data_IF_766859980367
#
_entry.id   IF_766859980367
#
_cell.length_a   1.000
_cell.length_b   1.000
_cell.length_c   1.000
_cell.angle_alpha   90.00
_cell.angle_beta   90.00
_cell.angle_gamma   90.00
#
_symmetry.space_group_name_H-M   'P 1'
#
loop_
_entity.id
_entity.type
_entity.pdbx_description
1 polymer ?
#
# COMPACT_ATOMS: atom_id res chain seq x y z
N UNK A 1 -14.62 16.08 21.11
CA UNK A 1 -14.33 17.77 20.22
C UNK A 1 -13.87 17.38 19.05
N UNK A 2 -13.94 17.33 18.16
CA UNK A 2 -13.02 16.50 17.26
C UNK A 2 -11.64 17.84 17.12
N UNK A 3 -10.67 17.76 17.21
CA UNK A 3 -9.62 18.66 16.96
C UNK A 3 -9.41 18.77 15.84
N UNK A 4 -9.53 19.29 14.74
CA UNK A 4 -9.76 19.94 13.52
C UNK A 4 -7.71 20.42 13.34
N UNK A 5 -7.28 19.52 12.73
CA UNK A 5 -5.76 18.77 11.97
C UNK A 5 -5.86 19.88 10.92
N UNK A 6 -4.95 20.73 11.11
CA UNK A 6 -4.36 22.26 10.26
C UNK A 6 -3.04 21.48 9.94
N UNK A 7 -2.94 20.82 8.35
CA UNK A 7 -1.63 20.74 8.34
C UNK A 7 -0.91 21.62 7.65
N UNK A 8 0.61 21.96 8.13
CA UNK A 8 1.19 22.99 7.36
C UNK A 8 0.92 22.95 5.47
N UNK A 9 0.97 24.33 5.02
CA UNK A 9 0.79 24.40 3.61
C UNK A 9 1.73 23.62 2.60
N UNK A 10 2.92 23.17 2.87
CA UNK A 10 3.90 22.44 2.24
C UNK A 10 3.75 21.05 2.64
N UNK A 11 3.18 20.45 3.85
CA UNK A 11 2.71 19.52 4.05
C UNK A 11 1.30 18.99 2.87
N UNK A 12 0.93 19.90 2.78
CA UNK A 12 -0.36 19.82 2.02
C UNK A 12 -0.03 19.55 0.58
N UNK A 13 1.00 20.58 0.42
CA UNK A 13 1.52 20.48 -1.70
C UNK A 13 2.34 18.91 -1.46
N UNK A 14 2.72 18.47 -0.75
CA UNK A 14 3.55 16.78 -0.34
C UNK A 14 2.39 16.01 -0.53
N UNK A 15 0.95 16.23 0.23
CA UNK A 15 0.02 15.37 -0.25
C UNK A 15 -0.27 15.14 -1.42
N UNK A 16 -0.78 16.03 -1.94
CA UNK A 16 -1.44 16.49 -3.29
C UNK A 16 -0.07 15.87 -4.39
N UNK A 17 0.99 15.99 -4.03
CA UNK A 17 2.02 15.74 -4.83
C UNK A 17 2.09 14.17 -4.85
N UNK A 18 2.24 13.41 -4.24
CA UNK A 18 1.99 12.37 -3.87
C UNK A 18 0.43 11.41 -4.21
N UNK A 19 -0.56 12.17 -4.01
CA UNK A 19 -1.86 11.87 -4.68
C UNK A 19 -1.87 11.70 -5.97
N UNK A 20 -0.80 12.81 -6.73
CA UNK A 20 -0.52 12.59 -8.37
C UNK A 20 0.56 11.42 -8.92
N UNK A 21 1.06 10.96 -8.03
CA UNK A 21 2.42 10.19 -8.47
C UNK A 21 1.66 8.66 -7.91
N UNK A 22 0.24 8.14 -7.18
CA UNK A 22 0.18 7.05 -7.27
C UNK A 22 -1.66 7.15 -8.32
N UNK A 23 -1.91 8.36 -8.72
CA UNK A 23 -2.72 8.27 -9.95
C UNK A 23 -2.21 7.77 -11.05
N UNK A 24 -2.36 6.58 -10.89
CA UNK A 24 -1.54 5.89 -12.44
C UNK A 24 -2.37 6.22 -13.67
N UNK A 25 -3.32 6.84 -13.81
CA UNK A 25 -4.73 6.72 -15.04
C UNK A 25 -4.23 8.15 -15.22
N UNK A 26 -3.91 9.24 -14.67
CA UNK A 26 -4.14 10.76 -14.31
C UNK A 26 -5.71 11.79 -14.69
N UNK A 27 -6.27 10.64 -14.12
CA UNK A 27 -8.11 10.84 -14.31
C UNK A 27 -8.11 11.85 -13.12
N UNK A 28 -6.91 12.22 -12.01
CA UNK A 28 -7.51 12.82 -10.92
C UNK A 28 -8.46 12.33 -9.79
N UNK A 29 -7.97 11.23 -9.58
CA UNK A 29 -8.66 10.00 -8.58
C UNK A 29 -7.73 9.29 -8.50
N UNK A 30 -8.66 8.80 -7.20
CA UNK A 30 -7.68 7.18 -6.88
C UNK A 30 -8.84 6.06 -6.67
N UNK A 31 -8.02 4.69 -6.96
CA UNK A 31 -9.49 3.66 -6.54
C UNK A 31 -8.95 3.22 -5.22
N UNK A 32 -9.30 2.46 -4.81
CA UNK A 32 -9.18 1.57 -2.75
C UNK A 32 -7.99 1.09 -2.76
N UNK A 33 -7.28 0.84 -3.90
CA UNK A 33 -5.61 0.21 -3.65
C UNK A 33 -4.67 1.28 -3.70
N UNK A 34 -4.97 2.14 -4.56
CA UNK A 34 -4.30 3.70 -4.87
C UNK A 34 -4.42 4.60 -3.53
N UNK A 35 -5.61 4.41 -2.92
CA UNK A 35 -5.72 4.93 -1.87
C UNK A 35 -4.98 4.52 -0.42
N UNK A 36 -5.59 2.85 -0.43
CA UNK A 36 -4.78 2.23 0.43
C UNK A 36 -2.86 2.58 0.38
N UNK A 37 -2.64 2.46 -0.94
CA UNK A 37 -1.15 2.86 -0.97
C UNK A 37 -0.32 4.08 -0.47
N UNK A 38 -1.64 4.78 -0.46
CA UNK A 38 -1.75 6.29 -0.58
C UNK A 38 -1.47 7.06 1.44
N UNK A 39 -1.92 6.22 1.10
CA UNK A 39 -2.29 6.53 3.13
C UNK A 39 -0.63 5.95 3.98
N UNK A 40 -0.21 4.31 3.52
CA UNK A 40 0.74 4.00 3.83
C UNK A 40 2.34 4.95 3.61
N UNK A 41 2.22 5.45 2.40
CA UNK A 41 3.37 6.37 1.62
C UNK A 41 3.26 7.75 2.55
N UNK A 42 2.12 8.07 3.07
CA UNK A 42 1.71 9.37 3.81
C UNK A 42 2.06 9.17 5.56
N UNK A 43 2.82 7.58 5.60
CA UNK A 43 3.42 7.20 6.98
C UNK A 43 2.21 6.66 8.28
N UNK A 44 0.93 6.55 7.51
CA UNK A 44 -0.51 6.06 8.42
C UNK A 44 0.03 4.63 9.05
N UNK A 45 -0.33 4.15 9.63
CA UNK A 45 0.13 2.60 10.17
C UNK A 45 -1.48 1.64 10.24
N UNK A 46 -2.42 2.05 9.55
CA UNK A 46 -3.70 1.55 9.41
C UNK A 46 -3.37 -0.06 9.23
N UNK A 47 -4.24 -1.27 9.90
CA UNK A 47 -4.53 -1.93 9.56
C UNK A 47 -5.43 -2.63 8.61
N UNK A 48 -5.12 -3.44 7.31
CA UNK A 48 -6.24 -3.70 6.78
C UNK A 48 -7.55 -3.70 6.37
N UNK A 49 -7.91 -4.03 7.71
CA UNK A 49 -9.31 -3.80 8.41
C UNK A 49 -9.58 -2.48 8.86
N UNK A 50 -9.07 -1.82 9.34
CA UNK A 50 -9.12 -0.39 9.57
C UNK A 50 -9.55 0.18 7.96
N UNK A 51 -8.18 0.24 7.33
CA UNK A 51 -8.70 0.65 6.18
C UNK A 51 -9.64 0.19 5.39
N UNK A 52 -10.12 -1.33 5.31
CA UNK A 52 -11.69 -1.48 4.53
C UNK A 52 -12.70 -0.86 5.33
N UNK A 53 -12.65 -0.56 6.93
CA UNK A 53 -13.41 0.16 7.22
C UNK A 53 -14.07 1.11 6.90
N UNK A 54 -12.91 2.35 6.97
CA UNK A 54 -12.62 3.74 6.31
C UNK A 54 -13.06 4.07 4.88
N UNK A 55 -13.00 2.90 3.97
CA UNK A 55 -13.45 2.80 2.20
C UNK A 55 -14.60 2.47 2.77
N UNK A 56 -15.36 1.10 3.28
CA UNK A 56 -16.58 1.14 3.12
C UNK A 56 -17.33 2.70 4.10
N UNK A 57 -16.67 3.17 4.75
CA UNK A 57 -17.99 4.25 5.53
C UNK A 57 -17.80 5.68 4.45
N UNK A 58 -16.87 5.63 3.72
CA UNK A 58 -16.35 7.27 3.31
C UNK A 58 -16.16 6.93 1.46
N UNK A 59 -16.48 5.85 0.93
CA UNK A 59 -16.24 5.60 -0.71
C UNK A 59 -17.81 5.42 -0.79
N UNK A 60 -18.32 6.27 -2.27
CA UNK A 60 -19.78 5.54 -2.81
C UNK A 60 -19.61 4.48 -3.64
N UNK A 61 -20.56 3.61 -3.15
CA UNK A 61 -20.61 2.57 -4.40
C UNK A 61 -20.99 3.09 -5.78
N UNK A 62 -20.37 2.15 -6.18
CA UNK A 62 -20.52 2.22 -7.54
C UNK A 62 -22.15 1.64 -8.13
N UNK A 63 -22.97 2.89 -8.81
CA UNK A 63 -23.93 2.53 -9.22
C UNK A 63 -24.40 1.48 -10.58
N UNK A 64 -24.76 0.38 -10.25
CA UNK A 64 -24.96 -0.16 -10.95
C UNK A 64 -25.75 0.48 -12.42
N UNK A 65 -24.64 0.48 -13.70
CA UNK A 65 -25.05 1.20 -14.52
C UNK A 65 -26.16 0.12 -15.52
N UNK A 66 -27.87 0.63 -14.71
CA UNK A 66 -28.98 0.23 -15.34
C UNK A 66 -28.89 -0.17 -17.26
N UNK A 67 -28.76 -1.29 -17.60
CA UNK A 67 -28.49 -2.21 -18.60
C UNK A 67 -29.50 -1.36 -19.22
N UNK A 68 -29.74 -0.09 -20.24
CA UNK A 68 -30.15 0.50 -20.90
C UNK A 68 -30.03 -0.62 -22.44
N UNK A 69 -31.43 -0.94 -22.17
CA UNK A 69 -32.08 -2.35 -23.29
C UNK A 69 -32.22 -1.26 -24.32
N UNK A 70 -31.24 -1.00 -24.94
CA UNK A 70 -31.48 -0.37 -26.58
C UNK A 70 -31.92 -1.33 -27.63
N UNK A 71 -33.26 -1.74 -27.69
CA UNK A 71 -33.18 -2.28 -29.48
C UNK A 71 -32.70 -2.39 -30.10
N UNK A 72 -31.85 -3.24 -30.60
CA UNK A 72 -31.07 -3.23 -31.71
C UNK A 72 -32.37 -4.13 -32.76
N UNK A 73 -32.84 -3.22 -33.36
CA UNK A 73 -33.10 -3.12 -34.76
C UNK A 73 -32.00 -2.90 -35.75
N UNK A 74 -31.41 -3.63 -36.28
CA UNK A 74 -31.46 -3.22 -37.35
C UNK A 74 -30.12 -4.24 -38.48
N UNK A 75 -30.41 -5.06 -39.47
CA UNK A 75 -30.09 -5.44 -40.81
C UNK A 75 -28.51 -6.06 -41.09
N UNK A 76 -28.05 -7.09 -41.05
CA UNK A 76 -26.95 -7.82 -41.52
C UNK A 76 -26.64 -6.99 -42.98
N UNK A 77 -25.70 -6.35 -43.56
CA UNK A 77 -25.29 -6.48 -44.88
C UNK A 77 -23.27 -6.47 -44.96
N UNK A 78 -23.00 -7.44 -45.12
CA UNK A 78 -21.93 -7.53 -46.46
C UNK A 78 -20.32 -7.39 -45.17
N UNK A 79 -19.59 -8.49 -45.84
CA UNK A 79 -18.23 -9.00 -45.37
C UNK A 79 -17.11 -7.96 -46.57
N UNK A 80 -16.35 -7.54 -46.70
CA UNK A 80 -14.85 -7.93 -47.45
C UNK A 80 -13.81 -7.53 -46.92
N UNK A 81 -12.93 -8.31 -45.98
CA UNK A 81 -11.54 -8.37 -46.31
C UNK A 81 -10.25 -7.27 -46.82
N UNK A 82 -9.10 -8.05 -46.08
CA UNK A 82 -7.73 -7.62 -46.90
C UNK A 82 -7.28 -6.69 -46.34
N UNK A 83 -5.93 -6.33 -46.58
CA UNK A 83 -4.32 -6.84 -46.54
C UNK A 83 -3.03 -6.03 -46.77
N UNK A 84 -1.71 -6.79 -45.61
CA UNK A 84 -0.84 -6.66 -46.34
C UNK A 84 0.44 -4.99 -46.25
N UNK A 85 1.60 -5.39 -45.85
CA UNK A 85 2.89 -4.65 -45.32
C UNK A 85 3.45 -4.29 -44.67
N UNK A 86 4.67 -4.70 -44.38
CA UNK A 86 5.87 -4.75 -44.58
C UNK A 86 6.51 -3.29 -44.07
N UNK A 87 7.52 -2.71 -43.35
CA UNK A 87 8.72 -3.60 -43.08
C UNK A 87 10.00 -2.63 -42.66
N UNK A 88 10.44 -2.68 -41.49
CA UNK A 88 11.80 -2.19 -41.62
C UNK A 88 12.49 -1.18 -41.05
N UNK A 89 13.82 -0.52 -40.56
CA UNK A 89 14.71 -1.46 -39.83
C UNK A 89 15.41 -0.29 -39.22
N UNK A 90 16.41 -0.52 -37.91
CA UNK A 90 17.86 -0.06 -37.57
C UNK A 90 18.20 1.54 -36.96
N UNK A 91 19.14 1.79 -36.13
CA UNK A 91 20.22 1.00 -35.90
C UNK A 91 21.17 2.02 -34.60
N UNK A 92 21.36 1.36 -33.28
CA UNK A 92 22.75 1.60 -33.05
C UNK A 92 23.54 2.75 -32.29
N UNK A 93 23.85 3.04 -31.45
CA UNK A 93 25.40 3.47 -31.11
C UNK A 93 25.75 4.36 -30.08
N UNK A 94 25.83 4.17 -28.66
CA UNK A 94 27.06 4.54 -27.77
C UNK A 94 27.41 5.87 -27.43
N UNK A 95 27.82 6.37 -26.63
CA UNK A 95 28.70 6.01 -25.20
C UNK A 95 29.20 6.80 -24.08
N UNK A 96 29.20 6.11 -22.96
CA UNK A 96 30.54 7.00 -22.11
C UNK A 96 30.24 7.84 -21.39
N UNK A 97 30.05 8.31 -19.88
CA UNK A 97 30.86 8.81 -18.98
C UNK A 97 30.24 9.23 -17.82
N UNK A 98 31.31 8.53 -16.65
CA UNK A 98 30.73 8.40 -15.67
C UNK A 98 30.72 9.80 -14.20
N UNK A 99 29.92 9.98 -13.44
CA UNK A 99 29.79 10.90 -12.36
C UNK A 99 28.83 10.11 -11.65
N UNK A 100 28.65 10.41 -10.41
CA UNK A 100 28.31 9.70 -9.12
C UNK A 100 26.87 10.55 -9.27
N UNK A 101 26.05 9.51 -9.03
CA UNK A 101 24.90 10.21 -9.02
C UNK A 101 23.98 10.72 -8.67
N UNK A 102 23.33 11.70 -8.58
CA UNK A 102 22.56 12.50 -6.82
C UNK A 102 21.14 11.71 -6.72
N UNK A 103 20.93 11.85 -5.70
CA UNK A 103 19.77 11.64 -5.03
C UNK A 103 18.64 11.01 -5.73
N UNK A 104 18.53 11.02 -7.09
CA UNK A 104 17.96 10.02 -8.25
C UNK A 104 17.97 8.62 -8.13
N UNK A 105 19.26 8.06 -7.81
CA UNK A 105 19.56 7.46 -7.54
C UNK A 105 18.93 6.13 -6.39
N UNK A 106 18.62 6.36 -5.73
CA UNK A 106 17.91 5.95 -4.37
C UNK A 106 16.90 5.69 -5.06
N UNK A 107 15.66 6.86 -5.68
CA UNK A 107 14.93 6.44 -6.23
C UNK A 107 14.50 5.97 -7.43
N UNK A 108 15.58 6.27 -8.37
CA UNK A 108 15.39 4.87 -9.24
C UNK A 108 15.90 3.21 -9.02
N UNK A 109 16.24 3.28 -7.91
CA UNK A 109 16.54 1.52 -7.40
C UNK A 109 14.92 1.35 -6.38
N UNK A 110 14.35 2.21 -6.14
CA UNK A 110 12.89 1.90 -5.54
C UNK A 110 12.34 1.88 -6.47
N UNK A 111 12.17 2.96 -7.79
CA UNK A 111 11.36 2.71 -9.15
C UNK A 111 11.68 1.43 -9.30
N UNK A 112 12.79 0.95 -10.03
CA UNK A 112 13.15 -0.22 -9.99
C UNK A 112 12.59 -1.76 -9.58
N UNK A 113 12.80 -1.53 -8.25
CA UNK A 113 12.80 -2.38 -7.04
C UNK A 113 10.93 -2.63 -7.16
N UNK A 114 9.96 -1.45 -7.39
CA UNK A 114 8.56 -1.27 -7.72
C UNK A 114 8.24 -1.66 -8.73
N UNK A 115 8.73 -1.75 -10.08
CA UNK A 115 8.55 -2.31 -11.24
C UNK A 115 9.02 -3.39 -11.44
N UNK A 116 9.66 -4.48 -11.04
CA UNK A 116 10.54 -5.48 -11.00
C UNK A 116 9.29 -6.09 -9.73
N UNK A 117 8.54 -5.80 -8.72
CA UNK A 117 7.34 -6.07 -8.02
C UNK A 117 6.30 -6.27 -8.74
N UNK A 118 6.13 -5.74 -9.86
CA UNK A 118 4.69 -6.37 -10.96
C UNK A 118 5.32 -7.55 -11.69
N UNK A 119 6.82 -7.81 -12.15
CA UNK A 119 6.83 -9.06 -12.95
C UNK A 119 7.04 -10.13 -12.31
N UNK A 120 7.27 -10.42 -11.13
CA UNK A 120 7.42 -11.43 -10.19
C UNK A 120 6.16 -11.84 -9.67
N UNK A 121 5.09 -10.45 -9.36
CA UNK A 121 3.47 -11.28 -8.95
C UNK A 121 2.53 -11.71 -10.40
N UNK A 122 2.62 -11.24 -11.28
CA UNK A 122 2.70 -11.94 -12.95
C UNK A 122 3.00 -12.59 -13.06
N UNK A 123 3.86 -13.48 -12.80
CA UNK A 123 4.55 -15.10 -13.23
C UNK A 123 4.35 -15.90 -12.43
N UNK A 124 3.93 -16.15 -11.28
CA UNK A 124 3.31 -17.14 -10.30
C UNK A 124 1.70 -16.89 -10.48
N UNK A 125 0.89 -16.08 -11.05
CA UNK A 125 -0.41 -15.87 -11.41
C UNK A 125 -0.97 -16.00 -12.58
N UNK A 126 0.16 -16.89 -13.66
CA UNK A 126 -0.51 -17.40 -15.22
C UNK A 126 -1.39 -18.32 -14.78
N UNK A 127 -2.29 -18.62 -14.21
CA UNK A 127 -3.41 -19.84 -14.08
C UNK A 127 -4.19 -19.90 -13.69
N UNK A 128 -4.51 -18.36 -12.27
CA UNK A 128 -5.69 -17.88 -11.58
C UNK A 128 -6.54 -17.06 -12.63
N UNK A 129 -7.82 -17.66 -12.76
CA UNK A 129 -9.22 -16.98 -13.12
C UNK A 129 -9.29 -15.88 -11.98
N UNK A 130 -9.96 -15.22 -11.96
CA UNK A 130 -10.30 -14.20 -10.78
C UNK A 130 -11.56 -14.79 -10.07
N UNK A 131 -10.68 -15.71 -9.42
CA UNK A 131 -11.92 -16.04 -8.13
C UNK A 131 -11.33 -15.21 -6.71
N UNK A 132 -11.71 -14.00 -6.38
CA UNK A 132 -11.59 -13.55 -4.97
C UNK A 132 -11.65 -15.00 -3.82
N UNK A 133 -10.06 -14.82 -3.03
CA UNK A 133 -10.17 -15.49 -2.38
C UNK A 133 -10.83 -15.34 -1.36
N UNK A 134 -11.72 -16.53 -1.03
CA UNK A 134 -12.92 -16.57 0.18
C UNK A 134 -12.36 -16.46 1.54
N UNK A 135 -12.08 -15.51 2.27
CA UNK A 135 -11.91 -15.54 3.34
C UNK A 135 -12.93 -15.65 4.12
N UNK A 136 -12.97 -16.89 4.49
CA UNK A 136 -14.05 -17.44 5.46
C UNK A 136 -13.66 -16.77 6.82
N UNK A 137 -14.38 -16.13 7.10
CA UNK A 137 -14.38 -14.95 8.72
C UNK A 137 -15.21 -16.79 9.90
N UNK A 138 -14.73 -16.42 10.91
CA UNK A 138 -15.34 -17.59 11.55
C UNK A 138 -16.72 -17.42 12.10
N UNK A 139 -17.88 -16.03 11.83
CA UNK A 139 -18.49 -16.21 12.05
C UNK A 139 -19.63 -15.89 11.01
N UNK A 140 -20.67 -16.37 10.75
CA UNK A 140 -21.46 -16.69 9.52
C UNK A 140 -22.18 -15.24 9.64
N UNK A 141 -21.67 -14.29 8.87
CA UNK A 141 -22.66 -13.32 8.40
C UNK A 141 -22.51 -13.20 6.81
N UNK A 142 -23.75 -13.49 6.31
CA UNK A 142 -24.24 -13.66 5.08
C UNK A 142 -22.95 -12.32 4.01
N UNK A 143 -22.93 -13.28 2.80
CA UNK A 143 -22.18 -12.18 1.83
C UNK A 143 -23.25 -11.07 1.92
N UNK A 144 -23.43 -9.83 2.14
CA UNK A 144 -23.32 -8.44 1.60
C UNK A 144 -22.62 -8.04 0.67
N UNK A 145 -23.24 -8.52 -0.43
CA UNK A 145 -22.66 -8.02 -1.92
C UNK A 145 -21.48 -6.68 -2.03
N UNK A 146 -20.29 -6.86 -1.51
CA UNK A 146 -19.59 -6.07 -1.83
C UNK A 146 -19.96 -5.04 -2.62
N UNK A 147 -20.28 -4.08 -3.26
CA UNK A 147 -20.92 -3.47 -4.21
C UNK A 147 -19.38 -2.57 -4.70
N UNK A 148 -18.64 -2.12 -6.15
CA UNK A 148 -17.87 -2.18 -6.03
C UNK A 148 -17.67 -0.73 -5.78
N UNK A 149 -16.30 0.02 -5.31
CA UNK A 149 -17.10 1.46 -4.61
C UNK A 149 -16.25 2.50 -6.13
N UNK A 150 -16.47 3.64 -5.75
CA UNK A 150 -16.57 4.80 -6.72
C UNK A 150 -14.72 5.17 -6.35
N UNK A 151 -14.18 5.53 -7.48
CA UNK A 151 -12.90 6.49 -7.54
C UNK A 151 -13.12 7.85 -6.56
N UNK A 152 -12.09 8.28 -5.52
CA UNK A 152 -12.02 9.35 -5.14
C UNK A 152 -11.26 10.71 -5.52
N UNK A 153 -11.77 11.59 -5.57
CA UNK A 153 -10.76 12.81 -5.80
C UNK A 153 -10.05 12.97 -4.68
N UNK A 154 -8.86 14.28 -4.79
CA UNK A 154 -7.97 14.47 -3.90
C UNK A 154 -9.10 15.65 -2.94
N UNK A 155 -9.85 15.94 -3.00
CA UNK A 155 -10.50 17.25 -1.99
C UNK A 155 -11.04 15.74 -1.22
N UNK A 156 -11.66 14.74 -2.02
CA UNK A 156 -12.52 13.76 -0.69
C UNK A 156 -11.47 13.12 -0.09
N UNK A 157 -10.32 12.53 -0.64
CA UNK A 157 -9.28 12.07 0.12
C UNK A 157 -8.68 12.78 1.17
N UNK A 158 -8.59 14.25 0.93
CA UNK A 158 -8.23 15.25 2.01
C UNK A 158 -9.10 15.37 3.30
N UNK A 159 -10.59 15.15 3.06
CA UNK A 159 -11.36 15.21 4.07
C UNK A 159 -11.54 13.85 4.97
N UNK A 160 -11.09 12.87 4.24
CA UNK A 160 -11.07 11.10 4.85
C UNK A 160 -9.40 11.14 5.85
N UNK A 161 -8.74 11.86 4.57
CA UNK A 161 -7.29 11.74 5.62
C UNK A 161 -7.25 12.66 7.05
N UNK A 162 -7.66 13.49 6.87
CA UNK A 162 -7.94 14.93 8.36
C UNK A 162 -8.45 13.86 8.92
N UNK A 163 -9.71 13.54 8.65
CA UNK A 163 -10.79 13.02 9.96
C UNK A 163 -10.14 11.38 10.67
N UNK A 164 -9.08 11.24 9.57
CA UNK A 164 -9.21 9.88 10.11
C UNK A 164 -7.64 9.66 10.81
N UNK A 165 -7.12 10.80 10.53
CA UNK A 165 -5.42 10.90 10.45
C UNK A 165 -4.74 10.54 11.91
N UNK A 166 -4.52 9.43 12.35
CA UNK A 166 -3.63 9.53 13.76
C UNK A 166 -2.03 9.98 13.92
N UNK A 167 -1.60 10.66 14.97
CA UNK A 167 -0.26 11.22 15.00
C UNK A 167 1.10 9.45 14.67
N UNK A 168 2.02 9.83 14.93
CA UNK A 168 3.04 8.71 14.87
C UNK A 168 3.28 8.11 16.23
N UNK A 169 3.25 7.54 16.38
CA UNK A 169 3.15 6.98 18.12
C UNK A 169 4.81 7.58 18.38
N UNK A 170 5.15 8.26 19.73
CA UNK A 170 6.20 8.77 19.81
C UNK A 170 7.03 7.85 20.51
N UNK A 171 8.40 7.94 20.19
CA UNK A 171 9.70 7.14 20.74
C UNK A 171 8.85 6.81 22.34
N UNK A 172 8.91 7.73 23.34
CA UNK A 172 8.52 7.59 24.49
C UNK A 172 7.32 6.39 24.88
N UNK A 173 6.61 6.47 23.82
CA UNK A 173 5.09 5.51 24.43
C UNK A 173 5.69 4.19 23.28
N UNK A 174 6.29 4.14 22.42
CA UNK A 174 6.90 3.06 22.01
C UNK A 174 7.75 2.25 23.07
N UNK A 175 8.66 3.11 23.40
CA UNK A 175 9.50 2.68 24.43
C UNK A 175 8.53 1.53 25.70
N UNK A 176 7.72 2.78 26.03
CA UNK A 176 6.95 2.07 27.28
C UNK A 176 5.55 0.83 27.09
N UNK A 177 5.85 0.61 25.36
CA UNK A 177 4.88 -0.15 25.32
C UNK A 177 5.68 -1.66 25.35
N UNK A 178 7.30 -1.91 25.27
CA UNK A 178 8.01 -3.09 25.68
C UNK A 178 8.30 -2.61 26.87
N UNK A 179 8.17 -1.60 27.45
CA UNK A 179 8.00 -2.21 29.35
C UNK A 179 7.26 -2.50 29.92
N UNK A 180 6.08 -2.43 29.27
CA UNK A 180 4.94 -3.12 29.28
C UNK A 180 5.03 -4.42 29.58
N UNK A 181 5.94 -5.42 28.63
CA UNK A 181 6.05 -6.79 28.32
C UNK A 181 7.24 -7.21 28.72
N UNK A 182 8.17 -6.50 29.54
CA UNK A 182 9.16 -7.08 30.41
C UNK A 182 8.58 -6.62 32.02
N UNK A 183 7.89 -7.65 32.53
CA UNK A 183 7.49 -7.72 34.00
C UNK A 183 8.57 -7.72 34.91
N UNK A 184 10.05 -8.08 34.53
CA UNK A 184 10.75 -8.21 35.33
C UNK A 184 12.01 -6.81 35.21
N UNK A 185 11.50 -5.89 34.58
CA UNK A 185 12.24 -4.72 34.42
C UNK A 185 13.86 -4.72 33.89
N UNK A 186 14.32 -5.67 32.67
CA UNK A 186 15.46 -6.24 32.70
C UNK A 186 16.22 -4.97 31.35
N UNK A 187 15.02 -4.20 30.94
CA UNK A 187 15.37 -3.02 29.89
C UNK A 187 16.00 -4.10 28.51
N UNK A 188 15.31 -5.30 28.54
CA UNK A 188 15.56 -6.00 27.34
C UNK A 188 14.32 -7.13 27.18
N UNK A 189 14.40 -7.51 25.69
CA UNK A 189 13.39 -8.62 24.93
C UNK A 189 14.16 -9.22 24.00
N UNK A 190 13.38 -10.06 23.66
CA UNK A 190 14.47 -11.14 22.73
C UNK A 190 13.61 -11.14 21.08
N UNK A 191 14.52 -12.25 20.06
CA UNK A 191 13.75 -11.82 19.25
C UNK A 191 12.49 -13.01 19.02
N UNK A 192 12.15 -14.39 19.67
CA UNK A 192 11.02 -15.25 19.85
C UNK A 192 9.85 -14.07 20.85
N UNK A 193 9.88 -13.17 21.82
CA UNK A 193 9.27 -12.37 21.93
C UNK A 193 8.55 -11.44 20.80
N UNK A 194 9.47 -10.88 20.04
CA UNK A 194 9.37 -10.05 19.43
C UNK A 194 8.16 -10.49 17.82
N UNK A 195 8.81 -11.84 17.55
CA UNK A 195 7.92 -12.74 16.25
C UNK A 195 6.32 -13.12 16.75
N UNK A 196 6.53 -13.49 18.17
CA UNK A 196 5.80 -13.74 18.49
C UNK A 196 4.20 -13.00 19.22
N UNK A 197 4.67 -11.49 19.04
CA UNK A 197 4.24 -10.64 19.13
C UNK A 197 3.84 -10.18 17.61
N UNK A 198 4.45 -9.89 16.66
CA UNK A 198 4.28 -10.23 15.20
C UNK A 198 3.20 -10.97 14.71
N UNK A 199 3.68 -12.30 15.26
CA UNK A 199 2.65 -13.47 14.59
C UNK A 199 1.42 -12.96 15.10
N UNK A 200 0.82 -12.76 16.52
CA UNK A 200 -0.47 -12.63 17.48
C UNK A 200 -0.81 -11.18 17.11
N UNK A 201 -0.50 -10.45 15.99
CA UNK A 201 -0.77 -8.98 15.88
C UNK A 201 -2.31 -9.46 15.05
N UNK A 202 -2.91 -8.34 14.92
CA UNK A 202 -4.16 -8.71 14.15
C UNK A 202 -4.45 -8.44 13.05
N UNK A 203 -3.18 -8.51 12.31
CA UNK A 203 -2.41 -8.86 10.75
C UNK A 203 -2.01 -10.12 10.71
N UNK A 204 -2.16 -10.48 9.47
CA UNK A 204 -1.42 -11.16 8.87
C UNK A 204 0.09 -11.08 8.52
N UNK A 205 0.90 -11.18 9.19
CA UNK A 205 2.69 -11.25 8.50
C UNK A 205 2.69 -12.34 8.48
N UNK A 206 3.92 -12.89 6.79
CA UNK A 206 3.87 -13.87 6.77
C UNK A 206 5.69 -14.29 7.53
N UNK A 207 5.54 -15.22 8.03
CA UNK A 207 6.60 -15.43 8.54
C UNK A 207 8.16 -15.47 7.48
N UNK A 208 8.21 -15.28 6.43
CA UNK A 208 9.40 -15.13 5.70
C UNK A 208 9.43 -13.03 5.67
N UNK A 209 8.58 -12.41 5.77
CA UNK A 209 8.32 -10.84 6.16
C UNK A 209 9.03 -10.92 7.45
N UNK A 210 8.28 -11.30 8.39
CA UNK A 210 8.80 -11.20 9.81
C UNK A 210 10.48 -11.75 9.78
N UNK A 211 10.67 -12.88 9.11
CA UNK A 211 12.29 -13.12 9.12
C UNK A 211 13.03 -12.16 8.24
N UNK A 212 12.40 -11.39 7.35
CA UNK A 212 13.29 -10.28 6.28
C UNK A 212 13.33 -9.22 7.51
N UNK A 213 12.24 -8.46 8.35
CA UNK A 213 12.09 -7.45 8.94
C UNK A 213 13.18 -7.53 10.23
N UNK A 214 13.25 -8.95 11.06
CA UNK A 214 14.15 -9.10 11.81
C UNK A 214 15.76 -9.12 11.66
N UNK A 215 16.19 -9.25 10.24
CA UNK A 215 17.09 -10.18 9.53
C UNK A 215 17.77 -8.09 9.36
N UNK A 216 16.71 -7.21 9.19
CA UNK A 216 17.07 -5.86 8.41
C UNK A 216 17.66 -4.77 9.70
N UNK A 217 16.51 -5.38 10.87
CA UNK A 217 17.18 -4.68 12.32
C UNK A 217 18.86 -5.10 12.67
N UNK A 218 19.39 -5.92 12.25
CA UNK A 218 20.77 -6.25 12.67
C UNK A 218 21.46 -5.81 13.83
N UNK A 219 20.52 -7.41 15.10
CA UNK A 219 20.76 -6.86 15.90
C UNK A 219 22.11 -8.29 16.08
N UNK A 220 23.23 -7.93 16.99
CA UNK A 220 24.36 -8.10 17.32
C UNK A 220 23.91 -9.43 18.57
N UNK A 221 23.03 -9.68 19.12
CA UNK A 221 22.80 -10.84 20.53
C UNK A 221 21.26 -10.55 19.78
N UNK A 222 20.69 -11.46 19.51
CA UNK A 222 19.38 -11.33 19.36
C UNK A 222 18.08 -12.42 20.67
N UNK A 223 19.08 -13.07 21.62
CA UNK A 223 18.62 -13.48 23.05
C UNK A 223 18.31 -11.99 23.84
N UNK A 224 18.84 -11.53 23.67
CA UNK A 224 19.40 -9.51 24.27
C UNK A 224 19.41 -8.74 23.62
N UNK A 225 18.12 -8.22 23.45
CA UNK A 225 18.11 -6.77 22.44
C UNK A 225 17.09 -5.51 23.04
N UNK A 226 18.30 -5.01 23.43
CA UNK A 226 17.65 -3.47 24.44
C UNK A 226 16.63 -2.89 23.39
N UNK A 227 15.18 -2.57 24.47
CA UNK A 227 14.35 -2.41 23.69
C UNK A 227 14.04 -0.75 23.23
N UNK A 228 14.91 0.15 23.94
CA UNK A 228 15.18 1.55 23.86
C UNK A 228 15.59 1.73 22.58
N UNK A 229 17.05 0.70 22.09
CA UNK A 229 17.47 1.07 21.27
C UNK A 229 16.86 0.55 19.88
N UNK A 230 16.23 -0.55 19.89
CA UNK A 230 14.92 -0.66 18.97
C UNK A 230 14.05 -0.05 18.82
N UNK A 231 13.00 1.00 19.86
CA UNK A 231 12.37 1.43 19.91
C UNK A 231 12.79 2.68 18.85
N UNK A 232 14.03 3.21 18.80
CA UNK A 232 15.07 4.11 17.83
C UNK A 232 15.31 3.61 16.57
N UNK A 233 15.68 2.26 16.46
CA UNK A 233 15.62 1.47 15.03
C UNK A 233 14.45 1.58 14.54
N UNK A 234 13.48 1.11 15.06
CA UNK A 234 11.60 1.21 14.41
C UNK A 234 11.44 2.63 14.35
N UNK A 235 11.58 4.00 15.26
CA UNK A 235 11.29 4.81 14.97
C UNK A 235 11.99 5.52 13.76
N UNK A 236 12.91 5.12 13.22
CA UNK A 236 13.47 5.69 12.22
C UNK A 236 13.62 4.95 10.86
N UNK A 237 12.59 3.64 11.13
CA UNK A 237 11.88 3.53 9.73
C UNK A 237 10.96 3.87 9.74
N UNK A 238 10.20 4.13 10.47
CA UNK A 238 8.36 4.41 10.61
C UNK A 238 8.53 6.48 10.07
N UNK A 239 9.77 6.94 10.77
CA UNK A 239 9.20 8.18 10.64
C UNK A 239 9.75 8.87 9.09
#
# INVERSE_FOLDING_TARGET
MKTQINFPIDKIKLIEKNFNLIDGNGDKKINTEEFKTLIRLLGQTKTDKEIYDIINQHFENEDEKGEDNKHIENNNGKIVKAKEGEIHKNNIVKKNGGKTPPNHDRIKNLINKLNNFNDNYNKQNNGIKTNQPNFKTANGIEKDEIKPKKDINFETFMKIFINTYTEPISLNELINSFETLDSKKTGYTDEHTLKHIMINSNEQISNDDINLFMNSLNFKDKKKIDYILLSKKLKNIIS
#
